data_IF_554712066609
#
_entry.id   IF_554712066609
#
_cell.length_a   1.000
_cell.length_b   1.000
_cell.length_c   1.000
_cell.angle_alpha   90.00
_cell.angle_beta   90.00
_cell.angle_gamma   90.00
#
_symmetry.space_group_name_H-M   'P 1'
#
loop_
_entity.id
_entity.type
_entity.pdbx_description
1 polymer ?
#
# COMPACT_ATOMS: atom_id res chain seq x y z
N UNK A 1 -15.27 35.10 9.80
CA UNK A 1 -16.04 34.00 9.20
C UNK A 1 -14.43 32.97 8.46
N UNK A 2 -15.25 31.62 8.90
CA UNK A 2 -13.78 30.63 9.21
C UNK A 2 -14.11 30.45 7.54
N UNK A 3 -13.08 30.11 7.05
CA UNK A 3 -12.29 29.36 6.09
C UNK A 3 -12.02 28.44 5.86
N UNK A 4 -12.87 27.51 6.65
CA UNK A 4 -12.75 26.07 6.79
C UNK A 4 -12.63 25.13 5.30
N UNK A 5 -12.26 25.41 4.53
CA UNK A 5 -12.29 24.48 3.28
C UNK A 5 -12.82 23.49 3.43
N UNK A 6 -13.97 22.87 2.68
CA UNK A 6 -14.65 21.64 2.80
C UNK A 6 -13.83 20.24 2.43
N UNK A 7 -12.71 20.26 1.80
CA UNK A 7 -12.01 19.51 1.39
C UNK A 7 -10.86 18.58 2.75
N UNK A 8 -10.89 19.62 4.10
CA UNK A 8 -10.40 19.38 5.16
C UNK A 8 -10.92 18.01 5.75
N UNK A 9 -12.41 18.70 5.88
CA UNK A 9 -13.30 18.23 6.93
C UNK A 9 -14.04 16.93 6.87
N UNK A 10 -13.68 15.85 5.31
CA UNK A 10 -13.58 14.64 4.57
C UNK A 10 -12.92 14.06 5.68
N UNK A 11 -11.37 14.09 5.97
CA UNK A 11 -10.51 13.25 6.57
C UNK A 11 -10.56 13.44 8.07
N UNK A 12 -11.73 12.80 8.39
CA UNK A 12 -11.60 12.39 10.17
C UNK A 12 -10.51 11.85 11.02
N UNK A 13 -9.11 12.98 10.44
CA UNK A 13 -7.68 12.54 10.90
C UNK A 13 -7.03 13.66 11.16
N UNK A 14 -6.53 14.06 12.19
CA UNK A 14 -5.77 15.49 12.36
C UNK A 14 -4.76 15.02 12.42
N UNK A 15 -3.90 15.99 11.86
CA UNK A 15 -2.38 15.93 11.61
C UNK A 15 -1.74 15.15 13.79
N UNK A 16 -1.87 15.63 14.22
CA UNK A 16 -1.46 14.99 15.24
C UNK A 16 -2.08 13.14 15.66
N UNK A 17 -3.19 13.16 15.63
CA UNK A 17 -3.11 11.50 15.16
C UNK A 17 -1.99 11.00 14.06
N UNK A 18 -1.99 11.38 13.01
CA UNK A 18 -1.10 11.15 11.80
C UNK A 18 0.71 10.91 12.61
N UNK A 19 0.84 12.10 13.00
CA UNK A 19 2.59 12.09 14.12
C UNK A 19 2.51 11.02 14.73
N UNK A 20 1.24 10.86 15.26
CA UNK A 20 1.44 9.95 16.88
C UNK A 20 1.67 8.11 16.18
N UNK A 21 1.17 7.97 15.01
CA UNK A 21 1.02 6.87 14.38
C UNK A 21 2.54 6.59 13.72
N UNK A 22 2.81 7.53 13.15
CA UNK A 22 4.56 7.69 12.79
C UNK A 22 5.35 7.49 14.01
N UNK A 23 5.62 7.96 15.28
CA UNK A 23 5.97 7.42 15.91
C UNK A 23 5.87 5.29 16.84
N UNK A 24 4.72 5.27 16.11
CA UNK A 24 3.89 3.84 16.28
C UNK A 24 5.33 3.07 15.89
N UNK A 25 5.14 3.74 14.54
CA UNK A 25 5.71 2.71 13.34
C UNK A 25 7.42 2.88 13.52
N UNK A 26 7.70 4.17 14.24
CA UNK A 26 9.28 4.40 14.40
C UNK A 26 9.61 3.51 16.08
N UNK A 27 9.06 3.00 16.60
CA UNK A 27 8.87 2.17 17.82
C UNK A 27 9.31 0.74 17.50
N UNK A 28 8.78 0.40 16.56
CA UNK A 28 9.55 -1.31 15.60
C UNK A 28 10.73 -1.44 15.48
N UNK A 29 11.79 -0.07 15.59
CA UNK A 29 12.96 -0.14 15.32
C UNK A 29 13.84 -0.37 16.15
N UNK A 30 13.72 -0.40 17.39
CA UNK A 30 13.73 -0.95 18.65
C UNK A 30 14.43 -2.22 18.83
N UNK A 31 15.47 -2.44 19.51
CA UNK A 31 16.17 -3.49 19.24
C UNK A 31 16.49 -4.47 18.44
N UNK A 32 16.87 -3.69 16.89
CA UNK A 32 17.08 -3.54 15.61
C UNK A 32 16.31 -4.39 15.24
N UNK A 33 14.98 -4.79 15.49
CA UNK A 33 13.86 -5.38 14.57
C UNK A 33 13.91 -5.38 13.37
N UNK A 34 13.59 -3.67 12.91
CA UNK A 34 13.76 -3.57 11.64
C UNK A 34 14.42 -2.19 11.06
N UNK A 35 15.26 -2.28 10.20
CA UNK A 35 15.75 -1.23 9.85
C UNK A 35 15.14 0.73 9.03
N UNK A 36 15.51 1.54 9.86
CA UNK A 36 14.97 3.09 9.87
C UNK A 36 15.06 3.28 8.16
N UNK A 37 15.56 2.54 7.54
CA UNK A 37 15.33 2.94 6.00
C UNK A 37 13.98 2.34 5.52
N UNK A 38 13.83 0.98 6.18
CA UNK A 38 12.28 0.62 5.59
C UNK A 38 11.55 1.17 6.42
N UNK A 39 11.04 1.62 7.82
CA UNK A 39 10.21 2.54 8.20
C UNK A 39 10.12 3.88 7.61
N UNK A 40 11.00 4.45 6.83
CA UNK A 40 10.84 5.45 5.86
C UNK A 40 9.89 5.14 4.34
N UNK A 41 10.46 4.13 4.17
CA UNK A 41 9.78 3.21 3.07
C UNK A 41 8.26 3.44 3.52
N UNK A 42 8.25 2.67 4.62
CA UNK A 42 6.81 2.83 4.94
C UNK A 42 5.97 3.62 5.35
N UNK A 43 6.40 4.72 5.63
CA UNK A 43 5.95 6.31 6.46
C UNK A 43 5.52 6.57 4.85
N UNK A 44 5.94 6.48 4.01
CA UNK A 44 5.79 7.02 2.35
C UNK A 44 4.58 6.36 1.82
N UNK A 45 4.18 5.15 1.91
CA UNK A 45 3.27 4.09 1.54
C UNK A 45 2.00 4.80 2.13
N UNK A 46 2.04 5.07 4.00
CA UNK A 46 1.09 5.56 4.57
C UNK A 46 0.53 6.77 4.37
N UNK A 47 1.34 7.67 3.89
CA UNK A 47 0.99 8.60 3.24
C UNK A 47 0.02 8.71 1.86
N UNK A 48 1.01 8.05 0.64
CA UNK A 48 0.05 7.77 -0.46
C UNK A 48 -1.84 7.41 -0.19
N UNK A 49 -1.40 6.53 0.76
CA UNK A 49 -2.75 5.92 1.02
C UNK A 49 -3.72 7.44 2.11
N UNK A 50 -2.96 8.01 2.92
CA UNK A 50 -3.76 9.48 3.26
C UNK A 50 -4.22 10.30 2.04
N UNK A 51 -3.56 9.97 0.94
CA UNK A 51 -3.88 11.01 -0.13
C UNK A 51 -4.97 10.75 -0.97
N UNK A 52 -4.70 9.77 -1.15
CA UNK A 52 -6.16 8.72 -1.60
C UNK A 52 -7.24 8.98 -0.49
N UNK A 53 -7.55 9.29 0.13
CA UNK A 53 -8.59 9.39 1.42
C UNK A 53 -8.92 7.68 1.89
N UNK A 54 -8.54 6.65 1.65
CA UNK A 54 -8.55 5.73 2.21
C UNK A 54 -8.47 4.76 3.80
N UNK A 55 -7.27 6.49 4.33
CA UNK A 55 -7.43 6.26 5.90
C UNK A 55 -8.51 7.21 6.90
N UNK A 56 -8.77 6.04 7.27
CA UNK A 56 -9.79 7.20 8.61
C UNK A 56 -9.50 6.66 10.67
N UNK A 57 -10.45 7.16 11.15
CA UNK A 57 -10.18 7.26 12.42
C UNK A 57 -9.75 5.54 12.96
N UNK A 58 -10.34 5.10 12.16
CA UNK A 58 -11.20 3.77 12.48
C UNK A 58 -10.21 2.63 12.01
N UNK A 59 -9.49 2.91 10.76
CA UNK A 59 -8.88 1.79 10.47
C UNK A 59 -7.03 2.52 9.93
N UNK A 60 -6.95 3.80 11.06
CA UNK A 60 -5.59 4.54 10.92
C UNK A 60 -4.25 3.63 11.46
N UNK A 61 -4.33 2.88 12.25
CA UNK A 61 -3.72 1.78 13.01
C UNK A 61 -3.25 0.97 11.72
N UNK A 62 -4.12 -0.49 11.41
CA UNK A 62 -4.47 -0.99 10.67
C UNK A 62 -3.64 -0.84 9.55
N UNK A 63 -3.99 0.41 8.69
CA UNK A 63 -3.62 0.87 7.22
C UNK A 63 -2.13 1.18 7.21
N UNK A 64 -1.51 1.47 8.59
CA UNK A 64 0.18 1.74 9.17
C UNK A 64 0.42 0.45 9.47
N UNK A 65 0.04 -0.35 9.83
CA UNK A 65 0.71 -2.00 9.95
C UNK A 65 1.02 -2.61 8.64
N UNK A 66 -0.11 -2.58 8.24
CA UNK A 66 0.02 -2.65 6.77
C UNK A 66 1.17 -2.69 5.87
N UNK A 67 0.75 -1.28 5.59
CA UNK A 67 2.23 -0.55 4.72
C UNK A 67 4.03 -0.80 5.72
N UNK A 68 3.69 -0.89 7.31
CA UNK A 68 5.26 -1.69 7.68
C UNK A 68 5.88 -3.01 7.10
N UNK A 69 4.35 -4.21 6.94
CA UNK A 69 4.41 -5.23 6.37
C UNK A 69 4.71 -5.41 5.03
N UNK A 70 4.21 -4.51 4.48
CA UNK A 70 4.57 -4.84 2.87
C UNK A 70 6.19 -3.82 2.60
N UNK A 71 6.55 -3.27 3.15
CA UNK A 71 7.86 -2.20 3.57
C UNK A 71 8.62 -3.09 3.72
N UNK A 72 8.58 -4.38 4.98
CA UNK A 72 9.38 -5.18 5.77
C UNK A 72 9.41 -6.12 4.59
N UNK A 73 8.33 -7.02 3.62
CA UNK A 73 8.37 -8.02 2.89
C UNK A 73 9.57 -7.43 1.51
N UNK A 74 9.36 -6.26 1.38
CA UNK A 74 9.95 -5.64 -0.11
C UNK A 74 11.44 -5.44 0.10
N UNK A 75 11.46 -4.55 0.84
CA UNK A 75 13.31 -4.02 1.64
C UNK A 75 13.89 -5.24 2.78
N UNK A 76 13.53 -5.93 3.41
CA UNK A 76 13.93 -6.73 4.11
C UNK A 76 13.87 -8.12 3.84
N UNK A 77 14.12 -8.80 2.84
CA UNK A 77 13.87 -10.05 2.00
C UNK A 77 14.43 -11.15 3.61
N UNK A 78 15.50 -11.14 4.22
CA UNK A 78 16.24 -11.62 5.52
C UNK A 78 14.76 -11.70 6.52
N UNK A 79 13.92 -11.02 6.61
CA UNK A 79 13.13 -10.91 8.08
C UNK A 79 11.91 -12.05 7.56
N UNK A 80 11.50 -12.36 6.36
CA UNK A 80 10.78 -13.22 5.71
C UNK A 80 11.05 -14.87 6.12
N UNK A 81 12.17 -15.08 6.78
CA UNK A 81 12.20 -16.71 7.51
C UNK A 81 10.55 -16.49 8.71
N UNK A 82 10.21 -17.82 8.68
CA UNK A 82 8.89 -18.02 9.50
C UNK A 82 9.26 -17.32 11.03
N UNK A 83 10.01 -17.33 11.62
CA UNK A 83 10.17 -17.11 13.29
C UNK A 83 10.27 -15.90 13.22
N UNK A 84 11.23 -14.76 12.42
CA UNK A 84 11.35 -13.47 12.38
C UNK A 84 9.52 -13.14 12.18
N UNK A 85 9.16 -13.28 11.15
CA UNK A 85 7.83 -12.90 10.74
C UNK A 85 6.63 -13.12 11.72
N UNK A 86 6.72 -14.26 12.47
CA UNK A 86 6.19 -14.08 13.70
C UNK A 86 6.25 -13.55 14.60
N UNK A 87 7.26 -13.18 15.47
CA UNK A 87 7.78 -11.89 15.91
C UNK A 87 7.42 -10.61 15.59
N UNK A 88 7.43 -10.52 14.23
CA UNK A 88 7.18 -9.03 13.70
C UNK A 88 5.91 -8.86 13.73
N UNK A 89 4.88 -9.75 13.35
CA UNK A 89 3.19 -10.00 13.45
C UNK A 89 3.12 -9.54 14.72
N UNK A 90 3.52 -10.33 15.55
CA UNK A 90 3.31 -10.26 17.45
C UNK A 90 3.38 -8.72 17.64
N UNK A 91 5.03 -8.10 17.46
CA UNK A 91 5.24 -7.24 17.47
C UNK A 91 4.27 -5.64 17.28
N UNK A 92 3.49 -6.15 15.51
CA UNK A 92 2.63 -4.95 15.24
C UNK A 92 1.28 -4.99 15.17
N UNK A 93 0.54 -6.89 16.24
CA UNK A 93 0.01 -6.48 17.31
C UNK A 93 -0.33 -5.85 18.20
N UNK A 94 0.73 -5.91 18.79
CA UNK A 94 1.17 -5.24 20.02
C UNK A 94 1.16 -3.45 20.35
N UNK A 95 2.17 -3.29 19.01
CA UNK A 95 2.39 -1.44 18.77
C UNK A 95 0.76 -0.99 18.69
N UNK A 96 0.46 -1.61 17.65
CA UNK A 96 -0.91 -1.38 17.04
C UNK A 96 -2.20 -1.52 17.53
N UNK A 97 -1.88 -2.12 18.48
CA UNK A 97 -3.58 -3.08 18.72
C UNK A 97 -4.43 -3.05 17.40
N UNK A 98 -3.94 -4.32 16.94
CA UNK A 98 -4.55 -5.30 15.91
C UNK A 98 -4.52 -6.75 15.96
N UNK A 99 -5.46 -7.28 14.98
CA UNK A 99 -5.06 -8.35 15.30
C UNK A 99 -4.76 -9.31 14.02
N UNK A 100 -3.85 -10.42 13.66
CA UNK A 100 -3.32 -11.14 12.29
C UNK A 100 -3.98 -11.66 11.44
N UNK A 101 -5.27 -12.19 11.44
CA UNK A 101 -6.59 -12.18 11.25
C UNK A 101 -6.60 -10.90 10.22
N UNK A 102 -6.95 -9.89 10.57
CA UNK A 102 -7.38 -8.75 10.35
C UNK A 102 -6.14 -7.87 9.48
N UNK A 103 -4.85 -7.92 9.77
CA UNK A 103 -3.71 -7.07 9.33
C UNK A 103 -3.79 -8.20 7.71
N UNK A 104 -3.33 -9.55 7.89
CA UNK A 104 -3.84 -10.47 6.51
C UNK A 104 -4.78 -10.25 5.40
N UNK A 105 -6.08 -9.95 6.08
CA UNK A 105 -6.98 -9.84 5.47
C UNK A 105 -7.21 -8.57 4.50
N UNK A 106 -6.23 -7.66 4.82
CA UNK A 106 -6.20 -5.90 4.65
C UNK A 106 -4.89 -6.11 3.31
N UNK A 107 -3.91 -6.95 3.53
CA UNK A 107 -2.93 -6.98 3.34
C UNK A 107 -2.92 -6.27 1.84
N UNK A 108 -3.54 -7.19 1.01
CA UNK A 108 -3.67 -7.32 -0.78
C UNK A 108 -4.77 -5.90 -0.70
N UNK A 109 -5.88 -5.87 -0.05
CA UNK A 109 -6.37 -4.07 -0.80
C UNK A 109 -5.61 -2.73 -0.38
N UNK A 110 -4.64 -2.96 0.38
CA UNK A 110 -3.68 -2.15 0.95
C UNK A 110 -2.48 -1.91 -0.25
N UNK A 111 -2.00 -3.09 -0.69
CA UNK A 111 -1.18 -3.42 -1.73
C UNK A 111 -1.86 -2.46 -3.17
N UNK A 112 -2.91 -2.96 -3.88
CA UNK A 112 -4.27 -2.49 -4.15
C UNK A 112 -4.17 -1.10 -3.83
N UNK A 113 -4.19 -0.24 -2.98
CA UNK A 113 -4.26 0.98 -2.61
C UNK A 113 -2.92 1.67 -2.87
N UNK A 114 -1.55 1.09 -3.41
CA UNK A 114 -0.56 1.34 -3.59
C UNK A 114 -0.22 1.35 -5.13
N UNK A 115 -1.03 1.68 -5.46
CA UNK A 115 -1.20 1.07 -7.38
C UNK A 115 0.08 -0.21 -7.52
N UNK A 116 0.28 -1.71 -6.87
CA UNK A 116 1.04 -2.36 -6.92
C UNK A 116 2.34 -1.78 -7.14
N UNK A 117 2.76 -0.68 -6.48
CA UNK A 117 4.03 0.50 -6.67
C UNK A 117 4.81 0.41 -5.28
N UNK A 118 5.11 -0.30 -4.58
CA UNK A 118 6.43 -0.53 -3.71
C UNK A 118 7.55 0.10 -3.92
N UNK A 119 7.90 0.16 -5.16
CA UNK A 119 9.25 0.09 -5.37
C UNK A 119 9.21 2.48 -5.54
N UNK A 120 9.93 2.76 -4.69
CA UNK A 120 9.10 4.65 -4.23
C UNK A 120 10.56 4.63 -4.43
N UNK A 121 10.53 5.97 -5.09
CA UNK A 121 12.23 6.78 -5.36
C UNK A 121 12.75 6.72 -4.15
N UNK A 122 13.83 7.12 -4.10
CA UNK A 122 14.90 7.25 -2.95
C UNK A 122 14.60 8.69 -2.72
N UNK A 123 14.69 9.78 -3.38
CA UNK A 123 14.23 10.94 -3.32
C UNK A 123 12.93 11.06 -2.26
N UNK A 124 12.32 10.33 -2.49
CA UNK A 124 10.80 10.63 -1.72
C UNK A 124 11.73 9.88 -0.45
N UNK A 125 11.79 9.26 -0.41
CA UNK A 125 11.72 8.02 0.83
C UNK A 125 12.71 8.90 2.01
N UNK A 126 14.25 9.08 1.08
CA UNK A 126 15.02 10.05 1.98
C UNK A 126 14.66 11.38 2.83
N UNK A 127 13.78 12.53 2.80
CA UNK A 127 13.30 13.28 3.42
C UNK A 127 12.92 12.16 5.34
N UNK A 128 11.93 11.50 4.44
CA UNK A 128 11.90 10.70 5.77
C UNK A 128 12.47 10.06 7.05
N UNK A 129 13.54 9.19 6.00
CA UNK A 129 14.68 8.90 6.40
C UNK A 129 15.47 9.58 7.83
N UNK A 130 16.10 11.17 6.58
CA UNK A 130 16.38 12.22 7.59
C UNK A 130 16.15 12.59 8.64
N UNK A 131 14.78 12.61 8.89
CA UNK A 131 14.05 13.04 10.14
C UNK A 131 14.03 12.05 10.59
N UNK A 132 13.62 10.81 10.57
CA UNK A 132 13.33 9.78 11.40
C UNK A 132 14.57 9.73 12.60
N UNK A 133 16.03 9.78 11.60
CA UNK A 133 17.20 9.42 12.49
C UNK A 133 17.63 10.56 13.11
N UNK A 134 16.88 12.02 12.63
CA UNK A 134 16.91 12.96 13.71
C UNK A 134 15.89 12.74 15.30
N UNK A 135 15.16 12.23 14.60
CA UNK A 135 13.85 12.58 15.64
C UNK A 135 13.73 11.84 16.78
N UNK A 136 14.72 10.84 16.43
CA UNK A 136 14.29 9.12 17.10
C UNK A 136 15.19 8.29 17.50
N UNK A 137 16.83 8.79 16.79
CA UNK A 137 17.86 8.50 17.35
C UNK A 137 19.19 9.30 17.13
N UNK A 138 18.87 10.64 17.28
CA UNK A 138 19.69 11.57 17.60
C UNK A 138 21.25 11.62 16.79
N UNK A 139 20.83 10.81 15.06
CA UNK A 139 22.00 10.50 14.66
C UNK A 139 21.92 11.41 12.77
N UNK A 140 22.63 11.70 12.49
CA UNK A 140 22.98 12.18 11.04
C UNK A 140 22.81 10.85 9.98
N UNK A 141 22.55 10.83 8.90
CA UNK A 141 22.54 10.20 7.66
C UNK A 141 23.78 9.46 7.72
N UNK A 142 24.95 10.04 7.71
CA UNK A 142 26.27 9.69 7.36
C UNK A 142 27.21 8.81 8.84
N UNK A 143 26.12 9.13 9.41
CA UNK A 143 26.64 8.08 11.00
C UNK A 143 25.74 6.74 11.03
N UNK A 144 24.63 6.46 10.16
CA UNK A 144 23.90 5.03 10.62
C UNK A 144 24.19 4.22 9.24
N UNK A 145 24.82 3.83 9.86
CA UNK A 145 25.59 2.73 9.07
C UNK A 145 25.03 0.60 8.99
N UNK A 146 24.11 0.63 8.68
CA UNK A 146 23.13 -0.71 8.08
C UNK A 146 23.09 -0.51 6.82
N UNK A 147 23.27 -1.40 6.36
CA UNK A 147 23.02 -1.96 4.68
C UNK A 147 21.93 -1.19 4.05
N UNK A 148 22.16 -0.02 3.67
CA UNK A 148 21.26 0.71 2.94
C UNK A 148 20.86 0.33 1.94
N UNK A 149 19.16 0.30 1.23
CA UNK A 149 19.03 0.95 0.26
C UNK A 149 18.95 2.11 0.05
N UNK A 150 19.45 3.35 1.25
CA UNK A 150 19.47 4.59 0.77
C UNK A 150 20.49 5.51 0.83
N UNK A 151 21.47 4.93 0.12
CA UNK A 151 22.66 5.41 0.57
C UNK A 151 22.85 6.68 -0.28
N UNK A 152 23.74 7.46 0.26
CA UNK A 152 23.95 8.73 -0.38
C UNK A 152 24.56 9.01 -1.69
N UNK A 153 25.30 8.02 -2.04
CA UNK A 153 25.78 7.86 -3.07
C UNK A 153 25.19 6.82 -4.32
N UNK A 154 23.75 6.87 -4.09
CA UNK A 154 22.97 6.40 -4.83
C UNK A 154 21.78 7.35 -5.21
N UNK A 155 21.52 9.13 -4.60
CA UNK A 155 21.25 10.31 -4.84
C UNK A 155 21.90 10.98 -5.48
N UNK A 156 23.28 11.43 -6.01
CA UNK A 156 24.12 11.83 -6.47
C UNK A 156 24.30 11.48 -8.32
N UNK A 157 24.07 9.83 -8.50
CA UNK A 157 23.44 9.44 -9.75
C UNK A 157 22.47 10.00 -10.20
N UNK A 158 21.54 11.01 -9.67
CA UNK A 158 20.26 11.21 -10.26
C UNK A 158 20.03 12.63 -10.20
N UNK A 159 21.15 13.67 -9.86
CA UNK A 159 21.31 14.71 -10.74
C UNK A 159 21.83 14.90 -11.97
N UNK A 160 21.12 15.37 -12.72
CA UNK A 160 21.58 16.13 -14.15
C UNK A 160 22.35 17.10 -13.80
N UNK A 161 23.39 16.68 -14.39
CA UNK A 161 24.98 17.47 -14.05
C UNK A 161 24.98 18.55 -15.37
N UNK A 162 24.81 19.71 -14.34
CA UNK A 162 24.65 20.96 -14.90
C UNK A 162 25.93 21.37 -15.32
N UNK A 163 26.24 21.30 -16.54
CA UNK A 163 27.65 21.47 -18.02
C UNK A 163 27.55 20.88 -19.27
N UNK A 164 27.08 21.39 -20.01
CA UNK A 164 27.17 21.81 -21.31
C UNK A 164 26.20 22.23 -21.99
N UNK A 165 26.39 23.64 -22.48
CA UNK A 165 25.34 24.22 -23.28
C UNK A 165 25.18 24.01 -25.09
N UNK A 166 24.58 23.43 -25.27
CA UNK A 166 24.32 23.61 -26.90
C UNK A 166 22.52 23.73 -27.05
N UNK A 167 22.23 24.47 -27.88
CA UNK A 167 20.74 24.77 -28.15
C UNK A 167 20.43 23.59 -28.91
N UNK A 168 19.63 23.23 -29.13
CA UNK A 168 18.67 23.26 -30.60
C UNK A 168 16.89 23.06 -29.98
N UNK A 169 16.28 24.14 -30.69
CA UNK A 169 14.74 24.44 -30.98
C UNK A 169 14.15 23.29 -31.17
N UNK A 170 13.37 22.86 -30.78
CA UNK A 170 11.95 21.89 -30.88
C UNK A 170 10.27 22.67 -30.75
N UNK A 171 10.41 23.17 -32.49
CA UNK A 171 8.93 23.17 -32.27
C UNK A 171 7.78 22.14 -32.13
N UNK A 172 6.57 23.14 -31.17
CA UNK A 172 5.34 22.66 -30.76
C UNK A 172 4.98 22.27 -31.94
N UNK A 173 4.81 21.23 -32.46
CA UNK A 173 3.47 20.68 -33.60
C UNK A 173 2.52 20.03 -32.93
N UNK A 174 1.20 20.75 -32.99
CA UNK A 174 0.27 20.06 -33.02
C UNK A 174 -0.69 18.47 -33.32
N UNK A 175 -0.80 18.01 -32.97
CA UNK A 175 -0.92 16.31 -33.58
C UNK A 175 -2.41 16.67 -33.50
N UNK A 176 -3.12 17.19 -34.55
CA UNK A 176 -4.45 17.32 -34.86
C UNK A 176 -4.84 15.89 -35.20
N UNK A 177 -6.13 15.43 -34.57
CA UNK A 177 -6.69 14.17 -34.82
C UNK A 177 -7.69 14.69 -35.78
N UNK A 178 -7.55 14.05 -37.36
CA UNK A 178 -8.39 13.36 -38.45
C UNK A 178 -7.96 12.21 -39.28
N UNK A 179 -8.97 11.61 -38.95
CA UNK A 179 -9.15 10.25 -40.02
C UNK A 179 -8.98 10.46 -41.56
N UNK A 180 -8.56 9.86 -42.13
CA UNK A 180 -9.27 9.52 -43.40
C UNK A 180 -8.48 8.37 -44.01
N UNK A 181 -9.02 7.07 -44.76
CA UNK A 181 -8.99 6.37 -45.78
C UNK A 181 -8.35 5.94 -46.45
N UNK A 182 -8.06 4.31 -46.72
CA UNK A 182 -7.51 3.65 -48.39
C UNK A 182 -6.29 3.29 -48.14
N UNK A 183 -5.68 2.61 -49.06
CA UNK A 183 -6.34 1.11 -49.74
C UNK A 183 -5.34 0.32 -50.09
N UNK A 184 -6.26 -0.79 -50.09
CA UNK A 184 -5.91 -2.14 -50.20
C UNK A 184 -4.41 -2.55 -50.95
N UNK A 185 -3.93 -3.89 -50.60
CA UNK A 185 -3.54 -4.48 -51.83
C UNK A 185 -3.75 -6.43 -51.27
N UNK A 186 -4.16 -6.80 -51.60
CA UNK A 186 -4.47 -8.24 -51.49
C UNK A 186 -3.61 -9.46 -51.12
N UNK A 187 -3.52 -10.17 -50.11
CA UNK A 187 -3.47 -12.11 -50.55
C UNK A 187 -4.23 -12.79 -49.36
N UNK A 188 -5.13 -13.42 -49.85
CA UNK A 188 -6.25 -14.33 -49.09
C UNK A 188 -5.66 -15.62 -48.62
N UNK A 189 -6.47 -16.58 -48.50
CA UNK A 189 -6.74 -17.69 -48.12
C UNK A 189 -6.24 -18.02 -46.23
N UNK A 190 -7.54 -18.35 -45.86
CA UNK A 190 -8.81 -19.11 -45.78
C UNK A 190 -8.57 -20.13 -45.22
N UNK A 191 -9.14 -20.28 -43.62
CA UNK A 191 -10.42 -21.54 -43.74
C UNK A 191 -10.90 -21.00 -42.65
N UNK A 192 -12.50 -21.57 -41.99
CA UNK A 192 -13.15 -21.08 -41.35
C UNK A 192 -13.71 -22.47 -40.82
N UNK A 193 -13.69 -22.19 -39.41
CA UNK A 193 -14.79 -23.58 -38.89
C UNK A 193 -15.42 -22.92 -37.86
N UNK A 194 -16.98 -22.45 -37.82
CA UNK A 194 -17.60 -21.87 -37.07
C UNK A 194 -18.08 -23.28 -36.26
N UNK A 195 -18.42 -23.17 -34.83
CA UNK A 195 -19.48 -23.89 -34.15
C UNK A 195 -19.67 -23.23 -32.85
N UNK A 196 -20.45 -22.59 -32.38
CA UNK A 196 -21.75 -22.81 -32.26
C UNK A 196 -22.13 -23.43 -30.91
N UNK A 197 -22.70 -22.94 -29.95
CA UNK A 197 -23.64 -22.78 -29.40
C UNK A 197 -23.71 -24.32 -27.84
N UNK A 198 -24.53 -24.04 -26.96
CA UNK A 198 -25.58 -23.88 -26.51
C UNK A 198 -25.75 -24.09 -24.73
N UNK A 199 -26.52 -23.46 -24.69
CA UNK A 199 -27.31 -23.54 -23.31
C UNK A 199 -27.13 -24.48 -22.03
N UNK A 200 -27.28 -24.29 -20.52
CA UNK A 200 -27.07 -25.69 -19.50
C UNK A 200 -27.68 -24.88 -18.50
N UNK A 201 -28.99 -24.67 -17.92
CA UNK A 201 -29.75 -24.16 -16.71
C UNK A 201 -30.03 -25.76 -15.88
N UNK A 202 -30.01 -25.07 -14.75
CA UNK A 202 -31.08 -25.98 -13.62
C UNK A 202 -30.06 -27.24 -12.68
N UNK A 203 -29.83 -26.67 -11.65
CA UNK A 203 -30.50 -27.76 -10.46
C UNK A 203 -30.00 -27.64 -9.15
N UNK A 204 -30.66 -27.05 -7.85
CA UNK A 204 -31.48 -27.37 -7.35
C UNK A 204 -31.79 -26.92 -6.49
N UNK A 205 -32.27 -26.29 -5.80
CA UNK A 205 -33.61 -26.01 -4.14
C UNK A 205 -34.05 -26.78 -4.31
N UNK A 206 -34.10 -27.04 -3.13
CA UNK A 206 -35.11 -27.61 -2.46
C UNK A 206 -34.28 -28.77 -0.82
N UNK A 207 -34.63 -28.15 0.34
CA UNK A 207 -35.26 -29.23 1.29
C UNK A 207 -35.72 -27.90 2.72
N UNK A 208 -36.59 -27.28 2.66
CA UNK A 208 -37.18 -26.90 3.67
C UNK A 208 -38.66 -27.73 4.26
N UNK A 209 -38.56 -27.24 5.51
CA UNK A 209 -39.78 -27.55 6.11
C UNK A 209 -40.18 -29.13 6.51
N UNK A 210 -39.97 -29.87 7.41
CA UNK A 210 -40.86 -30.48 8.42
C UNK A 210 -39.83 -30.93 9.45
N UNK A 211 -40.24 -30.44 10.84
CA UNK A 211 -41.02 -30.51 11.61
C UNK A 211 -41.34 -30.01 12.64
N UNK A 212 -42.51 -29.12 12.73
CA UNK A 212 -42.86 -27.98 13.57
C UNK A 212 -43.17 -29.12 15.04
N UNK A 213 -43.65 -28.94 16.28
CA UNK A 213 -44.65 -28.96 17.21
C UNK A 213 -44.51 -30.76 17.65
N UNK A 214 -44.31 -30.40 19.51
CA UNK A 214 -44.46 -31.07 20.27
C UNK A 214 -44.03 -30.82 21.64
N UNK A 215 -44.92 -30.20 22.08
CA UNK A 215 -45.01 -30.43 23.68
C UNK A 215 -43.80 -30.09 24.28
N UNK A 216 -43.86 -29.35 25.52
CA UNK A 216 -44.85 -29.11 26.42
C UNK A 216 -44.35 -29.12 28.10
N UNK A 217 -44.87 -28.38 28.70
CA UNK A 217 -45.07 -28.09 30.49
C UNK A 217 -43.82 -28.75 31.52
N UNK A 218 -43.83 -27.87 32.44
CA UNK A 218 -43.22 -28.19 33.94
C UNK A 218 -42.24 -27.83 34.61
N UNK A 219 -42.70 -26.16 34.86
CA UNK A 219 -42.71 -26.77 36.81
C UNK A 219 -41.53 -27.47 37.62
N UNK A 220 -41.19 -26.75 39.12
CA UNK A 220 -41.24 -25.56 39.38
C UNK A 220 -40.04 -25.98 40.36
N UNK A 221 -39.50 -25.22 40.82
CA UNK A 221 -38.30 -24.91 41.99
C UNK A 221 -38.71 -26.02 43.11
N UNK A 222 -37.77 -26.42 44.01
CA UNK A 222 -37.65 -26.73 45.91
C UNK A 222 -38.38 -25.77 46.56
#
# INVERSE_FOLDING_TARGET
>A
MLFTHPWIEELNLNLTAIRKIKRLMMNLTRNDMLEVSTIAYAVVYFEKIILKKHVHKLNRKLMAAVCVLLAVKFWEPSVTSESRLDTLIEALEDEFAITKKKLFSTEMAVFADLDFCLLVPIAHAYPHFVRLLADHLNMRPEEYAPITHIDPVTLQSSEPSAGSKAAKSASFVDGDFTRTTSNVSKRGRGNSTTLRRDSGKKARERERSDRKDSEGAGKSGP
#
